data_IF_477191469468
#
_entry.id   IF_477191469468
#
_cell.length_a   1.000
_cell.length_b   1.000
_cell.length_c   1.000
_cell.angle_alpha   90.00
_cell.angle_beta   90.00
_cell.angle_gamma   90.00
#
_symmetry.space_group_name_H-M   'P 1'
#
loop_
_entity.id
_entity.type
_entity.pdbx_description
1 polymer ?
#
# COMPACT_ATOMS: atom_id res chain seq x y z
N UNK A 1 16.38 -9.66 0.27
CA UNK A 1 15.59 -9.12 0.99
C UNK A 1 14.31 -10.25 0.92
N UNK A 2 13.98 -9.71 1.97
CA UNK A 2 12.23 -10.83 2.26
C UNK A 2 11.25 -10.51 1.39
N UNK A 3 11.17 -9.26 0.85
CA UNK A 3 9.74 -9.11 0.26
C UNK A 3 9.54 -9.24 -1.27
N UNK A 4 11.20 -9.17 -1.75
CA UNK A 4 11.02 -9.89 -3.35
C UNK A 4 11.22 -11.25 -3.22
N UNK A 5 11.83 -12.38 -2.42
CA UNK A 5 11.50 -13.49 -2.50
C UNK A 5 9.90 -13.98 -2.20
N UNK A 6 9.02 -13.05 -0.97
CA UNK A 6 7.48 -12.89 -1.44
C UNK A 6 6.79 -12.67 -2.62
N UNK A 7 7.29 -11.55 -3.24
CA UNK A 7 6.71 -11.28 -4.62
C UNK A 7 6.87 -12.31 -5.13
N UNK A 8 8.51 -12.92 -5.35
CA UNK A 8 8.44 -13.96 -6.54
C UNK A 8 7.44 -15.11 -6.34
N UNK A 9 7.34 -15.74 -4.89
CA UNK A 9 6.35 -16.64 -4.50
C UNK A 9 5.26 -16.72 -4.44
N UNK A 10 4.65 -14.96 -4.61
CA UNK A 10 3.25 -15.28 -4.88
C UNK A 10 2.63 -14.84 -5.87
N UNK A 11 3.64 -14.09 -6.98
CA UNK A 11 2.94 -14.17 -8.72
C UNK A 11 3.87 -15.81 -9.06
N UNK A 12 4.41 -16.65 -8.56
CA UNK A 12 4.62 -17.94 -8.94
C UNK A 12 3.02 -19.04 -8.74
N UNK A 13 2.38 -18.50 -7.39
CA UNK A 13 1.53 -19.30 -7.21
C UNK A 13 -0.04 -18.29 -8.48
N UNK A 14 0.26 -17.49 -8.47
CA UNK A 14 -1.00 -16.70 -9.63
C UNK A 14 -0.97 -16.92 -10.78
N UNK A 15 0.38 -17.73 -11.59
CA UNK A 15 0.35 -17.57 -12.87
C UNK A 15 1.06 -19.39 -13.37
N UNK A 16 0.36 -19.96 -12.56
CA UNK A 16 1.19 -21.30 -13.18
C UNK A 16 0.57 -21.74 -14.58
N UNK A 17 1.70 -21.34 -15.20
CA UNK A 17 1.06 -21.55 -16.60
C UNK A 17 1.83 -20.86 -17.71
N UNK A 18 1.06 -19.26 -17.28
CA UNK A 18 1.58 -18.16 -18.35
C UNK A 18 3.03 -17.88 -18.13
N UNK A 19 3.50 -17.64 -16.86
CA UNK A 19 5.14 -16.86 -16.70
C UNK A 19 6.33 -17.69 -16.96
N UNK A 20 6.18 -19.35 -17.39
CA UNK A 20 7.38 -20.10 -17.38
C UNK A 20 7.97 -19.53 -19.22
N UNK A 21 6.43 -19.38 -20.10
CA UNK A 21 6.90 -19.14 -21.76
C UNK A 21 7.13 -17.58 -21.51
N UNK A 22 6.18 -17.09 -21.12
CA UNK A 22 6.17 -14.73 -21.90
C UNK A 22 7.43 -14.26 -21.29
N UNK A 23 8.01 -14.74 -19.82
CA UNK A 23 8.97 -14.48 -18.96
C UNK A 23 10.08 -14.63 -19.07
N UNK A 24 10.55 -15.18 -20.27
CA UNK A 24 12.05 -15.82 -20.20
C UNK A 24 13.02 -14.58 -20.65
N UNK A 25 12.23 -13.81 -21.80
CA UNK A 25 13.09 -12.56 -22.83
C UNK A 25 12.54 -11.55 -22.59
N UNK A 26 12.97 -10.55 -22.00
CA UNK A 26 12.52 -8.64 -21.45
C UNK A 26 12.36 -8.66 -20.40
N UNK A 27 11.67 -7.99 -19.74
CA UNK A 27 11.38 -7.46 -18.48
C UNK A 27 10.55 -8.16 -17.29
N UNK A 28 11.32 -8.34 -16.55
CA UNK A 28 10.87 -9.49 -15.22
C UNK A 28 9.89 -8.56 -14.65
N UNK A 29 8.66 -8.94 -14.25
CA UNK A 29 8.07 -8.42 -12.58
C UNK A 29 8.75 -8.33 -11.64
N UNK A 30 9.68 -9.31 -11.48
CA UNK A 30 11.06 -8.93 -10.24
C UNK A 30 11.86 -7.42 -10.27
N UNK A 31 12.06 -7.24 -11.78
CA UNK A 31 12.82 -6.25 -11.92
C UNK A 31 11.93 -4.80 -12.04
N UNK A 32 11.06 -5.39 -12.01
CA UNK A 32 10.05 -3.82 -12.05
C UNK A 32 9.81 -3.52 -10.13
N UNK A 33 9.59 -4.93 -9.55
CA UNK A 33 9.84 -4.45 -8.14
C UNK A 33 11.16 -4.02 -7.78
N UNK A 34 12.01 -4.43 -8.27
CA UNK A 34 13.28 -3.77 -7.57
C UNK A 34 13.58 -2.63 -8.12
N UNK A 35 12.99 -1.71 -9.11
CA UNK A 35 12.97 -0.22 -9.96
C UNK A 35 11.98 -0.16 -8.90
N UNK A 36 11.34 0.47 -8.04
CA UNK A 36 9.81 1.24 -7.71
C UNK A 36 10.50 0.82 -6.26
N UNK A 37 11.25 -0.24 -5.66
CA UNK A 37 11.71 0.24 -4.27
C UNK A 37 13.01 0.80 -4.51
N UNK A 38 13.71 1.04 -5.49
CA UNK A 38 14.97 1.95 -5.61
C UNK A 38 14.31 3.45 -6.39
N UNK A 39 13.54 3.60 -6.76
CA UNK A 39 12.57 4.79 -6.97
C UNK A 39 12.13 5.58 -5.44
N UNK A 40 11.46 4.55 -4.50
CA UNK A 40 10.80 5.16 -3.54
C UNK A 40 11.93 5.47 -2.35
N UNK A 41 13.07 4.93 -2.65
CA UNK A 41 14.12 5.15 -1.95
C UNK A 41 14.68 6.52 -2.53
N UNK A 42 14.90 6.34 -3.89
CA UNK A 42 15.39 8.01 -3.93
C UNK A 42 14.66 9.58 -4.36
N UNK A 43 13.22 8.97 -4.32
CA UNK A 43 12.06 9.99 -4.40
C UNK A 43 11.38 10.37 -3.11
N UNK A 44 12.04 9.71 -1.77
CA UNK A 44 11.80 10.18 -0.61
C UNK A 44 11.91 10.99 -0.42
N UNK A 45 10.48 12.28 0.28
CA UNK A 45 11.07 13.33 1.17
C UNK A 45 11.40 13.23 2.56
N UNK A 46 11.79 14.33 3.05
CA UNK A 46 12.11 14.21 4.53
C UNK A 46 11.54 15.07 4.62
N UNK A 47 10.62 14.91 5.92
CA UNK A 47 10.04 16.13 6.19
C UNK A 47 10.55 16.36 8.28
N UNK A 48 9.98 17.37 9.09
CA UNK A 48 10.04 17.51 10.08
C UNK A 48 10.21 16.38 11.35
N UNK A 49 8.95 15.76 10.88
CA UNK A 49 9.10 14.08 11.76
C UNK A 49 8.54 12.50 10.72
N UNK A 50 8.50 13.09 9.83
CA UNK A 50 8.42 11.60 9.22
C UNK A 50 9.19 11.94 7.55
N UNK A 51 9.28 10.61 7.24
CA UNK A 51 9.84 10.75 5.87
C UNK A 51 8.83 10.03 5.01
N UNK A 52 7.99 10.87 4.19
CA UNK A 52 7.54 10.11 2.90
C UNK A 52 7.84 9.57 1.33
N UNK A 53 7.72 8.30 1.26
CA UNK A 53 7.79 7.58 0.33
C UNK A 53 7.04 7.77 -0.99
N UNK A 54 7.57 7.91 -2.63
CA UNK A 54 6.73 7.86 -3.35
C UNK A 54 5.25 6.65 -3.31
N UNK A 55 4.27 6.98 -4.17
CA UNK A 55 3.11 5.82 -3.90
C UNK A 55 2.60 6.11 -5.29
N UNK A 56 2.69 6.69 -6.36
CA UNK A 56 2.52 7.05 -7.89
C UNK A 56 3.90 6.43 -8.70
N UNK A 57 3.42 5.02 -9.32
CA UNK A 57 4.63 4.46 -10.23
C UNK A 57 3.37 4.30 -11.74
N UNK A 58 4.67 5.43 -12.41
CA UNK A 58 4.31 5.09 -13.92
C UNK A 58 5.36 3.98 -14.81
N UNK A 59 5.05 2.94 -14.84
CA UNK A 59 5.81 2.43 -15.75
C UNK A 59 6.07 2.26 -17.08
N UNK A 60 6.84 2.64 -17.85
CA UNK A 60 7.10 2.84 -19.09
C UNK A 60 7.41 1.84 -19.74
N UNK A 61 6.93 0.86 -20.80
CA UNK A 61 7.75 -0.61 -21.21
C UNK A 61 7.56 -0.25 -22.72
N UNK A 62 8.72 -1.17 -23.94
CA UNK A 62 8.05 -1.40 -24.89
C UNK A 62 6.76 -2.10 -25.32
N UNK A 63 6.49 -1.90 -26.80
CA UNK A 63 5.48 -2.44 -27.10
C UNK A 63 4.94 -4.10 -26.72
N UNK A 64 6.59 -4.63 -27.38
CA UNK A 64 6.66 -6.08 -27.26
C UNK A 64 6.56 -6.42 -25.57
N UNK A 65 7.48 -5.70 -25.11
CA UNK A 65 6.48 -5.94 -23.27
C UNK A 65 5.49 -5.85 -22.79
N UNK A 66 5.07 -4.78 -23.17
CA UNK A 66 3.25 -4.49 -22.84
C UNK A 66 2.22 -5.56 -23.34
N UNK A 67 2.46 -5.99 -24.46
CA UNK A 67 1.58 -7.13 -24.94
C UNK A 67 1.49 -8.78 -24.06
N UNK A 68 3.21 -8.81 -23.59
CA UNK A 68 3.45 -9.79 -22.70
C UNK A 68 2.38 -9.67 -21.39
N UNK A 69 2.15 -8.14 -20.53
CA UNK A 69 1.71 -8.11 -19.39
C UNK A 69 -0.06 -7.83 -19.60
N UNK A 70 -0.12 -7.58 -20.63
CA UNK A 70 -2.06 -7.57 -20.96
C UNK A 70 -2.73 -8.42 -19.95
N UNK A 71 -2.45 -9.60 -20.13
CA UNK A 71 -3.61 -10.84 -19.37
C UNK A 71 -3.18 -10.95 -18.22
N UNK A 72 -2.11 -10.06 -17.50
CA UNK A 72 -1.97 -10.11 -16.18
C UNK A 72 -1.71 -8.91 -15.31
N UNK A 73 -1.87 -7.88 -16.19
CA UNK A 73 -1.28 -6.48 -15.86
C UNK A 73 -1.80 -6.16 -14.29
N UNK A 74 -3.36 -6.31 -13.93
CA UNK A 74 -4.02 -6.28 -12.77
C UNK A 74 -3.51 -7.00 -11.91
N UNK A 75 -3.27 -7.65 -12.26
CA UNK A 75 -2.57 -9.16 -11.09
C UNK A 75 -1.17 -8.49 -10.37
N UNK A 76 -0.04 -8.36 -11.47
CA UNK A 76 0.94 -7.49 -11.41
C UNK A 76 0.78 -6.58 -10.68
N UNK A 77 0.10 -5.38 -11.35
CA UNK A 77 -0.34 -4.49 -10.35
C UNK A 77 -0.32 -4.34 -9.35
N UNK A 78 -1.30 -5.18 -8.72
CA UNK A 78 -2.10 -5.54 -7.39
C UNK A 78 -0.81 -6.01 -6.58
N UNK A 79 0.25 -6.87 -7.05
CA UNK A 79 1.13 -7.32 -6.51
C UNK A 79 2.31 -6.35 -6.24
N UNK A 80 2.68 -5.16 -6.78
CA UNK A 80 3.73 -4.45 -7.23
C UNK A 80 3.36 -3.27 -6.12
N UNK A 81 1.57 -2.99 -5.68
CA UNK A 81 1.18 -2.04 -5.07
C UNK A 81 1.46 -2.72 -3.80
N UNK A 82 1.27 -3.86 -3.57
CA UNK A 82 1.37 -4.75 -2.07
C UNK A 82 3.15 -4.53 -1.51
N UNK A 83 4.00 -4.66 -2.80
CA UNK A 83 5.61 -4.48 -2.26
C UNK A 83 5.85 -2.75 -1.87
N UNK A 84 5.01 -1.93 -2.59
CA UNK A 84 5.02 -0.50 -1.99
C UNK A 84 4.39 -0.51 -1.02
N UNK A 85 3.32 -1.17 -0.31
CA UNK A 85 3.11 -1.09 0.93
C UNK A 85 3.91 -1.55 1.85
N UNK A 86 4.53 -3.25 1.74
CA UNK A 86 5.54 -4.04 2.49
C UNK A 86 6.97 -3.00 2.59
N UNK A 87 7.11 -2.01 1.69
CA UNK A 87 8.56 -1.85 1.43
C UNK A 87 8.95 -0.39 2.81
N UNK A 88 7.23 0.14 2.27
CA UNK A 88 6.79 1.76 3.22
C UNK A 88 6.85 1.04 4.97
N UNK A 89 6.20 0.05 4.96
CA UNK A 89 5.97 -0.42 6.23
C UNK A 89 7.12 -0.86 7.12
N UNK A 90 8.28 -1.69 6.20
CA UNK A 90 9.52 -2.11 6.75
C UNK A 90 10.63 -0.97 6.98
N UNK A 91 10.66 -0.12 5.69
CA UNK A 91 11.36 1.19 6.38
C UNK A 91 10.60 2.51 7.73
N UNK A 92 9.78 2.21 7.65
CA UNK A 92 8.81 3.27 8.51
C UNK A 92 8.52 4.09 8.12
N UNK A 93 8.36 4.19 6.25
CA UNK A 93 7.82 5.54 5.66
C UNK A 93 6.57 5.47 5.38
N UNK A 94 6.17 7.23 5.93
CA UNK A 94 4.67 7.62 5.38
C UNK A 94 3.94 7.51 3.75
N UNK A 95 3.17 7.05 3.53
CA UNK A 95 2.51 7.38 2.41
C UNK A 95 1.70 8.30 2.01
N UNK A 96 1.61 9.39 1.16
CA UNK A 96 0.60 10.35 1.12
C UNK A 96 -0.78 10.17 0.79
N UNK A 97 -0.66 9.09 -0.02
CA UNK A 97 -1.87 8.06 -0.63
C UNK A 97 -1.63 6.64 -0.92
N UNK A 98 -2.75 6.25 -1.30
CA UNK A 98 -2.46 4.69 -1.54
C UNK A 98 -1.38 4.52 -2.76
N UNK A 99 -0.64 3.68 -2.80
CA UNK A 99 0.15 3.13 -3.69
C UNK A 99 -0.91 2.65 -4.98
N UNK A 100 -0.26 3.24 -6.20
CA UNK A 100 -0.86 3.46 -7.66
C UNK A 100 0.31 2.72 -8.59
N UNK A 101 0.07 1.59 -9.29
CA UNK A 101 0.68 1.10 -10.23
C UNK A 101 0.42 1.48 -11.59
N UNK A 102 0.73 1.86 -12.73
CA UNK A 102 0.10 2.25 -13.76
C UNK A 102 1.79 1.56 -15.44
N UNK A 103 0.52 0.88 -16.19
CA UNK A 103 1.89 0.87 -17.15
C UNK A 103 1.56 1.51 -18.34
N UNK A 104 2.56 2.62 -19.16
CA UNK A 104 2.54 2.75 -20.36
C UNK A 104 3.62 1.83 -21.13
N UNK A 105 2.85 2.32 -22.55
CA UNK A 105 3.65 1.84 -23.65
C UNK A 105 4.44 3.11 -24.38
N UNK A 106 5.79 3.01 -24.29
CA UNK A 106 6.63 3.62 -25.00
C UNK A 106 7.47 3.02 -26.63
N UNK A 107 6.70 3.34 -27.23
CA UNK A 107 7.52 3.20 -28.84
C UNK A 107 8.57 3.33 -29.01
N UNK A 108 9.46 4.55 -27.98
CA UNK A 108 10.84 4.38 -28.69
C UNK A 108 11.55 3.36 -27.20
N UNK A 109 11.48 2.69 -26.35
CA UNK A 109 12.01 1.96 -25.29
C UNK A 109 11.60 0.43 -26.47
N UNK A 110 13.49 -0.03 -25.98
CA UNK A 110 13.58 -1.55 -26.77
C UNK A 110 12.97 -2.70 -25.93
N UNK A 111 12.77 -3.66 -26.48
CA UNK A 111 12.86 -4.96 -25.53
C UNK A 111 13.71 -5.19 -24.40
N UNK A 112 12.77 -5.21 -23.35
CA UNK A 112 13.94 -5.37 -22.12
C UNK A 112 14.23 -3.84 -21.47
N UNK A 113 13.64 -3.55 -21.76
CA UNK A 113 14.12 -1.82 -21.51
C UNK A 113 12.77 -1.57 -20.49
N UNK A 114 12.90 -0.66 -19.51
CA UNK A 114 11.97 -0.14 -18.36
C UNK A 114 12.56 1.12 -17.98
N UNK A 115 11.42 1.71 -17.71
CA UNK A 115 11.54 3.14 -17.15
C UNK A 115 10.44 3.68 -15.93
N UNK A 116 10.93 4.26 -14.92
CA UNK A 116 9.69 4.58 -14.12
C UNK A 116 10.09 6.03 -13.40
N UNK A 117 9.00 6.14 -13.92
CA UNK A 117 8.26 7.57 -12.70
C UNK A 117 7.62 7.57 -11.57
N UNK A 118 8.47 8.13 -10.32
CA UNK A 118 7.74 7.98 -9.30
C UNK A 118 7.55 9.02 -9.11
N UNK A 119 6.07 9.53 -7.80
CA UNK A 119 6.09 10.47 -7.59
C UNK A 119 4.71 10.71 -5.87
N UNK A 120 4.85 11.53 -5.28
CA UNK A 120 4.31 12.01 -4.17
C UNK A 120 3.36 12.18 -4.71
N UNK A 121 1.82 11.44 -4.72
CA UNK A 121 0.60 12.35 -4.99
C UNK A 121 -0.52 11.88 -4.00
N UNK A 122 -0.44 12.80 -3.49
CA UNK A 122 -1.65 13.41 -2.90
C UNK A 122 -2.69 12.65 -2.84
N UNK A 123 -3.62 11.70 -2.73
CA UNK A 123 -5.10 11.06 -3.00
C UNK A 123 -5.80 11.66 -3.61
N UNK A 124 -6.00 11.55 -5.10
CA UNK A 124 -7.21 12.61 -5.43
C UNK A 124 -8.64 11.63 -4.99
N UNK A 125 -9.87 12.56 -4.51
CA UNK A 125 -10.63 12.38 -4.23
C UNK A 125 -11.08 12.14 -5.28
N UNK A 126 -11.73 10.74 -5.48
CA UNK A 126 -13.04 10.19 -6.51
C UNK A 126 -14.15 10.84 -6.15
N UNK A 127 -14.64 11.66 -7.15
CA UNK A 127 -15.29 12.70 -7.30
C UNK A 127 -17.02 12.09 -6.14
N UNK A 128 -16.53 12.54 -4.90
CA UNK A 128 -17.61 12.55 -4.09
C UNK A 128 -18.05 13.40 -3.05
N UNK A 129 -18.46 14.59 -3.39
CA UNK A 129 -18.74 15.77 -2.56
C UNK A 129 -18.40 15.60 -1.07
N UNK A 130 -17.43 16.63 -0.65
CA UNK A 130 -17.39 17.46 0.65
C UNK A 130 -17.18 16.05 1.72
N UNK A 131 -16.09 16.08 2.02
CA UNK A 131 -15.36 15.20 3.20
C UNK A 131 -13.88 15.37 3.23
N UNK A 132 -13.74 16.65 4.43
CA UNK A 132 -11.87 16.24 5.32
C UNK A 132 -10.79 15.37 4.68
N UNK A 133 -9.82 15.79 4.13
CA UNK A 133 -8.57 14.94 4.29
C UNK A 133 -9.03 14.36 5.55
N UNK A 134 -8.52 12.69 5.52
CA UNK A 134 -8.45 11.83 6.64
C UNK A 134 -7.12 11.36 6.74
N UNK A 135 -6.56 10.65 7.74
CA UNK A 135 -5.58 9.99 7.85
C UNK A 135 -5.47 9.27 8.82
N UNK A 136 -4.37 8.33 8.95
CA UNK A 136 -4.37 7.44 10.61
C UNK A 136 -2.25 7.65 10.56
N UNK A 137 -2.26 7.79 11.76
CA UNK A 137 -0.53 8.42 12.25
C UNK A 137 -0.24 6.85 13.08
N UNK A 138 0.39 5.03 12.55
CA UNK A 138 0.80 4.58 12.89
C UNK A 138 2.04 4.53 13.88
N UNK A 139 1.56 4.23 15.33
CA UNK A 139 3.24 4.37 16.28
C UNK A 139 3.60 2.67 16.52
N UNK A 140 4.35 2.18 15.82
CA UNK A 140 4.85 1.10 16.11
C UNK A 140 6.26 0.94 16.49
N UNK A 141 6.82 -0.03 17.28
CA UNK A 141 8.61 -0.39 17.30
C UNK A 141 9.22 0.85 17.41
N UNK A 142 8.80 2.27 17.94
CA UNK A 142 9.30 3.20 18.22
C UNK A 142 9.59 4.31 16.70
N UNK A 143 8.96 3.73 16.38
CA UNK A 143 8.64 4.69 14.47
C UNK A 143 7.03 5.69 14.75
N UNK A 144 7.00 5.94 14.18
CA UNK A 144 5.58 6.67 13.74
C UNK A 144 5.95 6.89 12.16
N UNK A 145 4.53 6.44 11.22
CA UNK A 145 4.22 6.98 9.97
C UNK A 145 2.35 6.90 9.84
N UNK A 146 2.86 8.13 9.18
CA UNK A 146 1.46 8.66 8.64
C UNK A 146 0.56 7.68 6.97
N UNK A 147 -0.09 7.32 6.76
CA UNK A 147 -0.98 6.63 6.30
C UNK A 147 -2.55 7.27 5.93
N UNK A 148 -2.74 8.22 4.85
CA UNK A 148 -3.65 8.85 4.15
C UNK A 148 -4.65 7.67 3.89
N UNK A 149 -5.72 8.34 3.88
CA UNK A 149 -7.35 7.39 3.90
C UNK A 149 -7.81 7.37 2.95
N UNK A 150 -7.45 7.15 1.50
CA UNK A 150 -8.23 7.89 0.39
C UNK A 150 -9.00 6.87 -0.26
N UNK A 151 -9.14 5.27 0.63
CA UNK A 151 -10.32 4.72 0.10
C UNK A 151 -12.08 4.74 1.32
N UNK A 152 -13.00 4.87 0.74
CA UNK A 152 -14.08 4.65 1.64
C UNK A 152 -14.10 3.16 2.37
N UNK A 153 -12.98 2.40 2.01
CA UNK A 153 -12.86 1.24 2.84
C UNK A 153 -11.25 1.14 3.31
N UNK A 154 -10.64 1.14 4.17
CA UNK A 154 -9.22 0.50 4.82
C UNK A 154 -9.00 -0.17 5.85
N UNK A 155 -8.57 -1.20 5.26
CA UNK A 155 -8.36 -2.59 5.78
C UNK A 155 -7.38 -2.30 6.82
N UNK A 156 -7.18 -2.66 8.09
CA UNK A 156 -5.87 -2.55 9.09
C UNK A 156 -6.02 -4.11 9.60
N UNK A 157 -4.05 -4.55 9.50
CA UNK A 157 -3.59 -5.85 9.94
C UNK A 157 -2.62 -6.01 9.80
N UNK A 158 -2.01 -7.10 10.26
CA UNK A 158 -0.65 -7.82 10.07
C UNK A 158 -0.68 -8.01 8.29
N UNK A 159 -1.19 -8.71 7.62
CA UNK A 159 -1.49 -8.90 5.99
C UNK A 159 -0.62 -8.18 5.28
N UNK A 160 -0.03 -8.15 4.63
CA UNK A 160 0.34 -7.02 3.67
C UNK A 160 -0.49 -6.76 2.66
N UNK A 161 -1.46 -7.30 2.82
CA UNK A 161 -2.93 -7.05 1.48
C UNK A 161 -3.59 -6.06 2.47
N UNK A 162 -3.13 -5.81 3.33
CA UNK A 162 -4.37 -4.90 4.75
C UNK A 162 -3.60 -3.37 3.69
N UNK A 163 -4.66 -2.05 3.79
CA UNK A 163 -3.99 -0.64 3.61
C UNK A 163 -3.14 -0.27 4.72
N UNK A 164 -3.78 -0.26 5.84
CA UNK A 164 -2.56 -0.31 6.73
C UNK A 164 -1.95 -1.11 7.36
N UNK A 165 -0.80 -1.57 6.93
CA UNK A 165 0.39 -3.02 7.32
C UNK A 165 0.49 -2.53 8.88
N UNK A 166 0.40 -3.42 9.51
CA UNK A 166 0.96 -3.49 10.83
C UNK A 166 1.98 -4.86 11.56
N UNK A 167 3.28 -4.55 11.74
CA UNK A 167 4.35 -5.34 11.81
C UNK A 167 4.13 -6.08 13.31
N UNK A 168 3.20 -5.32 14.43
CA UNK A 168 2.87 -6.15 15.36
C UNK A 168 2.08 -7.64 15.58
N UNK A 169 2.57 -9.07 16.17
CA UNK A 169 2.08 -9.74 16.19
C UNK A 169 0.78 -10.13 16.54
N UNK A 170 0.64 -8.99 17.49
CA UNK A 170 -0.86 -8.95 18.23
C UNK A 170 -1.83 -8.81 17.39
N UNK A 171 -1.20 -7.99 16.34
CA UNK A 171 -2.55 -7.78 15.51
C UNK A 171 -2.93 -9.14 14.74
N UNK A 172 -4.08 -9.10 14.13
CA UNK A 172 -4.45 -10.69 13.44
C UNK A 172 -4.45 -9.98 11.84
N UNK A 173 -4.39 -11.38 11.46
CA UNK A 173 -4.14 -11.26 9.62
C UNK A 173 -4.96 -9.64 9.10
N UNK A 174 -6.14 -9.93 8.97
CA UNK A 174 -7.02 -8.63 8.70
C UNK A 174 -7.57 -8.39 10.23
N UNK A 175 -7.57 -7.45 10.86
CA UNK A 175 -7.92 -7.57 12.29
C UNK A 175 -8.93 -5.47 12.43
N UNK A 176 -8.63 -5.06 11.59
CA UNK A 176 -9.96 -4.00 11.86
C UNK A 176 -10.08 -3.04 10.64
N UNK A 177 -11.32 -2.72 10.07
CA UNK A 177 -11.56 -1.62 8.91
C UNK A 177 -11.94 -0.17 9.49
N UNK A 178 -11.81 0.54 8.63
CA UNK A 178 -12.11 1.67 8.73
C UNK A 178 -13.13 1.74 7.04
N UNK A 179 -14.49 2.25 7.59
CA UNK A 179 -15.38 2.91 6.32
C UNK A 179 -15.68 3.98 6.55
N UNK A 180 -15.64 4.86 5.51
CA UNK A 180 -16.38 6.18 5.33
C UNK A 180 -17.38 5.97 4.78
N UNK A 181 -18.61 6.66 5.80
CA UNK A 181 -20.39 6.40 4.74
C UNK A 181 -20.67 7.76 5.24
N UNK A 182 -20.98 8.89 4.35
CA UNK A 182 -21.83 10.22 4.65
C UNK A 182 -20.80 10.92 5.27
N UNK A 183 -19.53 11.06 4.85
CA UNK A 183 -18.43 12.18 5.56
C UNK A 183 -18.21 11.75 6.83
N UNK A 184 -18.47 10.46 7.23
CA UNK A 184 -18.04 9.78 9.11
C UNK A 184 -17.45 8.27 8.76
N UNK A 185 -16.33 8.53 9.81
CA UNK A 185 -15.59 7.00 9.75
C UNK A 185 -16.19 6.34 10.61
N UNK A 186 -16.31 5.10 10.35
CA UNK A 186 -16.79 4.06 11.43
C UNK A 186 -15.25 2.77 10.99
N UNK A 187 -14.87 2.75 12.40
CA UNK A 187 -14.21 1.64 13.03
C UNK A 187 -14.74 0.80 12.79
N UNK A 188 -14.48 -1.00 12.65
CA UNK A 188 -15.04 -2.24 12.89
C UNK A 188 -13.90 -3.14 13.07
N UNK A 189 -14.28 -3.78 14.70
CA UNK A 189 -13.38 -5.09 14.50
C UNK A 189 -13.78 -6.28 13.87
N UNK A 190 -12.65 -7.16 12.58
CA UNK A 190 -13.41 -7.74 12.00
C UNK A 190 -13.27 -9.49 12.14
N UNK A 191 -13.46 -9.41 13.94
CA UNK A 191 -13.31 -10.75 14.51
C UNK A 191 -11.53 -10.83 15.29
N UNK A 192 -11.36 -9.90 15.35
CA UNK A 192 -9.91 -10.19 15.51
C UNK A 192 -9.46 -11.06 17.20
N UNK A 193 -8.40 -11.31 17.00
CA UNK A 193 -7.99 -12.33 18.27
C UNK A 193 -7.42 -11.72 19.36
N UNK A 194 -7.35 -10.40 19.67
CA UNK A 194 -7.27 -9.87 21.02
C UNK A 194 -8.30 -9.02 20.73
N UNK A 195 -9.05 -8.36 20.28
CA UNK A 195 -9.54 -6.69 19.94
C UNK A 195 -8.79 -5.99 19.77
N UNK A 196 -9.91 -5.11 19.33
CA UNK A 196 -9.39 -3.61 19.15
C UNK A 196 -9.86 -2.93 20.34
N UNK A 197 -8.82 -1.53 20.46
CA UNK A 197 -9.65 -0.41 21.56
C UNK A 197 -9.74 0.82 20.80
N UNK A 198 -10.79 1.69 21.34
CA UNK A 198 -10.63 2.79 20.51
C UNK A 198 -10.98 4.09 22.23
N UNK A 199 -9.62 4.50 22.38
CA UNK A 199 -9.36 5.36 23.37
C UNK A 199 -9.58 4.54 24.36
N UNK A 200 -9.01 3.66 24.62
CA UNK A 200 -8.58 2.88 25.79
C UNK A 200 -9.94 1.66 26.31
N UNK A 201 -11.17 1.90 25.46
CA UNK A 201 -12.34 0.73 25.40
C UNK A 201 -12.40 0.04 24.29
N UNK A 202 -12.99 -1.40 24.89
CA UNK A 202 -12.67 -2.10 23.86
C UNK A 202 -14.18 -1.79 23.20
N UNK A 203 -13.66 -2.33 21.68
CA UNK A 203 -15.30 -2.07 20.82
C UNK A 203 -15.23 -2.84 19.85
N UNK A 204 -16.55 -3.21 19.15
CA UNK A 204 -16.85 -3.89 17.83
C UNK A 204 -16.94 -2.98 16.77
N UNK A 205 -17.78 -1.97 16.92
CA UNK A 205 -17.81 -1.04 15.69
C UNK A 205 -18.14 0.27 16.74
N UNK A 206 -17.51 1.70 16.26
CA UNK A 206 -17.94 3.06 16.77
C UNK A 206 -17.07 3.81 15.46
N UNK A 207 -18.55 4.62 15.63
CA UNK A 207 -17.93 6.14 14.55
C UNK A 207 -16.61 6.77 15.65
N UNK A 208 -15.49 7.49 14.30
CA UNK A 208 -14.02 7.81 15.04
C UNK A 208 -14.44 9.53 14.73
N UNK A 209 -13.77 10.17 15.41
CA UNK A 209 -13.96 11.78 15.91
C UNK A 209 -11.98 11.88 15.41
N UNK A 210 -11.74 13.40 15.18
CA UNK A 210 -10.57 13.86 15.38
C UNK A 210 -9.47 13.43 16.37
N UNK A 211 -8.32 13.23 16.26
CA UNK A 211 -7.65 12.73 17.75
C UNK A 211 -8.57 11.59 18.08
N UNK A 212 -8.93 10.40 17.91
CA UNK A 212 -9.09 9.00 18.09
C UNK A 212 -8.13 8.61 18.45
N UNK A 213 -7.87 7.68 19.07
CA UNK A 213 -6.25 6.37 19.77
C UNK A 213 -7.16 5.51 19.35
N UNK A 214 -6.88 4.50 18.57
CA UNK A 214 -7.21 2.92 17.91
C UNK A 214 -5.80 2.20 18.48
N UNK A 215 -6.06 0.92 19.42
CA UNK A 215 -4.60 0.27 19.99
C UNK A 215 -5.11 -0.97 19.78
N UNK A 216 -4.05 -1.52 18.52
CA UNK A 216 -4.09 -3.23 18.25
C UNK A 216 -3.23 -3.97 18.75
N UNK A 217 -3.07 -4.51 19.97
CA UNK A 217 -1.76 -5.11 20.75
C UNK A 217 -1.15 -4.31 20.88
N UNK A 218 0.07 -3.41 20.76
CA UNK A 218 1.27 -2.96 21.03
C UNK A 218 1.28 -1.59 20.32
N UNK A 219 0.43 -1.76 18.98
CA UNK A 219 0.47 -0.71 17.93
C UNK A 219 -0.78 0.00 18.59
N UNK A 220 -0.37 1.48 18.41
CA UNK A 220 -1.31 2.64 18.52
C UNK A 220 -1.37 3.32 17.32
N UNK A 221 -2.97 3.75 17.16
CA UNK A 221 -3.15 4.14 15.66
C UNK A 221 -4.13 5.81 15.98
N UNK A 222 -3.31 6.95 15.70
CA UNK A 222 -4.07 8.23 15.78
C UNK A 222 -5.16 8.42 14.68
N UNK A 223 -6.59 8.55 14.31
CA UNK A 223 -7.33 8.93 13.51
C UNK A 223 -6.79 10.42 13.19
N UNK A 224 -6.36 11.17 12.10
CA UNK A 224 -6.58 12.46 11.94
C UNK A 224 -7.30 13.01 10.67
N UNK A 225 -8.54 13.95 11.13
CA UNK A 225 -9.14 14.17 10.06
C UNK A 225 -9.24 15.93 9.87
N UNK A 226 -9.08 16.96 9.28
CA UNK A 226 -9.34 18.32 8.74
C UNK A 226 -10.87 18.22 8.30
#
# INVERSE_FOLDING_TARGET
>A
MPILRDFERRLGGLVEGLFSKAFRSGVQPVEIAKLIMREMEAGRSVGVSEVWAPNHFELSLSPEDATRYEQAEDAIASELRRVVRESAAEHGWGLVGPPDVSFLVDEKLKRGDLTCVAALVEGEDGDGAGGGHASVVVREDGGERMVALSSDTVTIGRLADCDVVLKDKGASRKHAQLKRRDGTWTLTDLGSTNGTRLNGQTVQSRELSDGDTITIGTTVIEFRRD
#
